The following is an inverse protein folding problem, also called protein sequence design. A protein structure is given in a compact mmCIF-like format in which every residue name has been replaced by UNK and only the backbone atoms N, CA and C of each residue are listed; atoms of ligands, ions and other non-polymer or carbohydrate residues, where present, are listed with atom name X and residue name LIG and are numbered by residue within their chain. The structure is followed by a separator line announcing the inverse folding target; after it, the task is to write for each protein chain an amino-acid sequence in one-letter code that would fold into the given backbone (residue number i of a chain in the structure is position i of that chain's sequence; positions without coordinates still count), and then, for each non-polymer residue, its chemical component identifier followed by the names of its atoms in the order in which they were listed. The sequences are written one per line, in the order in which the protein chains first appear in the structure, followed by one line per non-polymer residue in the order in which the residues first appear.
data_IF_373438108545
#
_entry.id   IF_373438108545
#
_cell.length_a   1.000
_cell.length_b   1.000
_cell.length_c   1.000
_cell.angle_alpha   90.00
_cell.angle_beta   90.00
_cell.angle_gamma   90.00
#
_symmetry.space_group_name_H-M   'P 1'
#
loop_
_entity.id
_entity.type
_entity.pdbx_description
1 polymer ?
#
# COMPACT_ATOMS: atom_id res chain seq x y z
N UNK A 1 -12.45 -16.49 -38.54
CA UNK A 1 -12.27 -17.43 -37.39
C UNK A 1 -10.55 -17.57 -37.45
N UNK A 2 -10.23 -16.51 -36.40
CA UNK A 2 -8.40 -16.74 -36.11
C UNK A 2 -8.86 -16.36 -34.74
N UNK A 3 -8.50 -17.31 -34.14
CA UNK A 3 -7.80 -17.90 -32.62
C UNK A 3 -7.51 -16.68 -32.11
N UNK A 4 -8.40 -16.27 -30.76
CA UNK A 4 -8.24 -16.08 -29.18
C UNK A 4 -7.17 -16.67 -28.91
N UNK A 5 -5.96 -16.85 -28.85
CA UNK A 5 -4.91 -17.31 -28.15
C UNK A 5 -4.78 -16.75 -26.58
N UNK A 6 -5.73 -16.98 -25.69
CA UNK A 6 -6.14 -16.62 -24.44
C UNK A 6 -5.12 -17.42 -23.73
N UNK A 7 -3.73 -16.64 -23.66
CA UNK A 7 -2.40 -17.07 -22.93
C UNK A 7 -3.37 -17.24 -21.20
N UNK A 8 -3.75 -18.59 -21.28
CA UNK A 8 -3.53 -19.08 -20.12
C UNK A 8 -2.60 -18.67 -19.50
N UNK A 9 -1.81 -17.96 -19.21
CA UNK A 9 -0.62 -17.78 -18.42
C UNK A 9 -0.48 -18.04 -17.23
N UNK A 10 0.05 -19.35 -16.73
CA UNK A 10 0.61 -19.84 -15.34
C UNK A 10 0.70 -18.55 -14.64
N UNK A 11 -0.07 -18.28 -13.48
CA UNK A 11 -0.07 -17.22 -12.72
C UNK A 11 1.29 -17.02 -11.80
N UNK A 12 1.58 -16.19 -11.80
CA UNK A 12 3.13 -16.00 -10.99
C UNK A 12 3.01 -16.49 -9.83
N UNK A 13 3.86 -17.30 -9.43
CA UNK A 13 4.59 -17.79 -8.54
C UNK A 13 4.56 -17.26 -7.32
N UNK A 14 3.84 -17.81 -6.06
CA UNK A 14 4.17 -17.16 -5.00
C UNK A 14 5.87 -17.56 -4.46
N UNK A 15 6.56 -16.66 -4.44
CA UNK A 15 7.78 -17.44 -3.72
C UNK A 15 8.07 -17.14 -2.16
N UNK A 16 7.27 -16.55 -1.15
CA UNK A 16 7.45 -15.73 -0.19
C UNK A 16 6.16 -15.48 0.39
N UNK A 17 5.97 -15.95 1.26
CA UNK A 17 4.53 -15.55 2.62
C UNK A 17 4.90 -15.13 3.73
N UNK A 18 4.38 -13.87 4.39
CA UNK A 18 4.63 -14.07 5.55
C UNK A 18 3.34 -13.68 6.48
N UNK A 19 2.92 -14.05 7.45
CA UNK A 19 1.90 -13.17 8.72
C UNK A 19 2.05 -12.29 9.17
N UNK A 20 3.33 -11.70 8.89
CA UNK A 20 4.18 -10.84 9.86
C UNK A 20 4.17 -10.81 11.11
N UNK A 21 4.45 -9.92 11.96
CA UNK A 21 4.59 -9.83 13.85
C UNK A 21 3.95 -8.98 14.26
N UNK A 22 2.74 -9.31 14.90
CA UNK A 22 1.70 -8.06 15.80
C UNK A 22 2.36 -7.27 16.92
N UNK A 23 2.33 -6.39 16.74
CA UNK A 23 2.47 -5.06 17.12
C UNK A 23 1.63 -4.46 18.30
N UNK A 24 0.35 -5.25 19.11
CA UNK A 24 -0.32 -4.56 19.37
C UNK A 24 -1.93 -4.58 18.34
N UNK A 25 -2.16 -3.13 17.95
CA UNK A 25 -3.22 -2.85 16.68
C UNK A 25 -2.94 -2.98 15.42
N UNK A 26 -0.75 -3.15 15.34
CA UNK A 26 -0.45 -3.41 14.06
C UNK A 26 -0.14 -4.65 13.72
N UNK A 27 0.13 -4.79 12.94
CA UNK A 27 1.04 -6.08 11.91
C UNK A 27 1.61 -5.80 11.13
N UNK A 28 3.28 -6.00 11.26
CA UNK A 28 4.35 -5.36 10.44
C UNK A 28 4.52 -7.04 9.85
N UNK A 29 4.09 -6.52 8.63
CA UNK A 29 4.40 -7.40 7.51
C UNK A 29 5.64 -7.11 6.42
N UNK A 30 6.06 -6.26 6.07
CA UNK A 30 7.60 -5.85 5.65
C UNK A 30 8.10 -4.79 6.94
N UNK A 31 9.96 -4.76 7.26
CA UNK A 31 10.60 -4.07 7.61
C UNK A 31 11.94 -4.29 6.64
N UNK A 32 12.67 -3.21 6.91
CA UNK A 32 14.19 -3.32 5.85
C UNK A 32 14.93 -4.06 6.46
N UNK A 33 14.91 -4.94 7.78
CA UNK A 33 15.65 -5.85 8.42
C UNK A 33 15.79 -7.11 7.79
N UNK A 34 14.09 -7.14 6.86
CA UNK A 34 13.40 -8.60 6.78
C UNK A 34 13.71 -8.67 5.36
N UNK A 35 12.81 -8.49 4.99
CA UNK A 35 12.51 -8.10 2.89
C UNK A 35 12.48 -6.92 2.37
N UNK A 36 12.86 -6.36 2.92
CA UNK A 36 13.20 -4.67 2.76
C UNK A 36 14.20 -4.81 1.51
N UNK A 37 14.90 -5.02 1.79
CA UNK A 37 16.19 -5.50 0.18
C UNK A 37 15.42 -6.28 -0.88
N UNK A 38 14.62 -7.00 -0.50
CA UNK A 38 13.97 -8.19 -1.79
C UNK A 38 13.03 -7.59 -2.53
N UNK A 39 12.54 -6.46 -1.68
CA UNK A 39 11.10 -5.66 -2.74
C UNK A 39 11.52 -4.38 -3.00
N UNK A 40 12.29 -3.75 -3.18
CA UNK A 40 12.65 -2.60 -2.89
C UNK A 40 12.20 -1.98 -4.21
N UNK A 41 11.59 -1.08 -4.26
CA UNK A 41 11.57 0.38 -3.20
C UNK A 41 11.17 0.16 -2.07
N UNK A 42 10.11 -1.22 -1.74
CA UNK A 42 9.38 -1.53 -0.88
C UNK A 42 10.27 -1.58 0.33
N UNK A 43 10.39 -0.67 1.25
CA UNK A 43 11.07 -1.29 2.62
C UNK A 43 10.42 -1.47 4.21
N UNK A 44 8.83 -1.36 3.81
CA UNK A 44 7.83 -1.33 5.33
C UNK A 44 6.94 -1.56 4.88
N UNK A 45 5.83 -2.08 5.79
CA UNK A 45 4.39 -2.56 5.56
C UNK A 45 3.78 -2.95 6.63
N UNK A 46 3.11 -2.11 7.22
CA UNK A 46 2.18 -2.35 8.47
C UNK A 46 1.05 -2.18 8.08
N UNK A 47 -0.08 -2.87 8.86
CA UNK A 47 -1.31 -3.41 8.71
C UNK A 47 -1.55 -2.54 10.18
N UNK A 48 -2.44 -1.80 10.15
CA UNK A 48 -3.36 -0.97 11.39
C UNK A 48 -4.30 -1.74 11.65
N UNK A 49 -4.90 -1.75 12.28
CA UNK A 49 -6.21 -2.38 12.67
C UNK A 49 -7.02 -2.23 14.25
N UNK A 50 -7.72 -1.03 14.36
CA UNK A 50 -7.95 -1.06 15.74
C UNK A 50 -9.44 0.48 16.26
N UNK A 51 -9.85 -0.07 17.03
CA UNK A 51 -11.16 0.60 17.69
C UNK A 51 -10.62 2.14 18.78
N UNK A 52 -10.73 3.63 18.03
CA UNK A 52 -10.22 4.04 18.66
C UNK A 52 -11.13 4.27 20.25
N UNK A 53 -10.98 5.37 21.31
CA UNK A 53 -9.43 6.17 21.49
C UNK A 53 -8.51 4.59 21.69
N UNK A 54 -7.63 4.70 21.30
CA UNK A 54 -6.15 4.11 21.26
C UNK A 54 -5.39 4.74 21.91
N UNK A 55 -5.43 5.20 23.33
CA UNK A 55 -4.04 6.40 24.13
C UNK A 55 -2.60 6.03 23.57
N UNK A 56 -2.38 5.29 22.85
CA UNK A 56 -0.95 5.63 21.81
C UNK A 56 -1.67 6.27 20.50
N UNK A 57 -2.08 7.29 20.28
CA UNK A 57 -1.87 8.10 19.22
C UNK A 57 -0.31 8.51 19.03
N UNK A 58 -0.50 8.78 17.71
CA UNK A 58 0.87 9.15 17.01
C UNK A 58 1.79 9.67 17.88
N UNK A 59 2.24 9.99 19.11
CA UNK A 59 3.49 10.39 19.55
C UNK A 59 4.31 11.47 18.66
N UNK A 60 4.46 12.53 18.62
CA UNK A 60 5.38 13.31 17.29
C UNK A 60 6.90 12.52 17.37
N UNK A 61 6.72 11.71 16.45
CA UNK A 61 8.52 11.70 15.89
C UNK A 61 8.55 11.88 14.93
N UNK A 62 9.59 11.20 13.81
CA UNK A 62 10.27 11.89 12.81
C UNK A 62 10.65 10.69 11.86
N UNK A 63 10.55 11.27 10.52
CA UNK A 63 11.06 10.44 9.44
C UNK A 63 12.12 11.27 8.42
N UNK A 64 13.47 10.33 7.79
CA UNK A 64 14.22 10.46 7.40
C UNK A 64 14.59 10.01 5.90
N UNK A 65 15.11 10.47 4.74
CA UNK A 65 15.33 9.61 3.25
C UNK A 65 14.11 8.46 3.25
N UNK A 66 13.32 8.61 3.39
CA UNK A 66 11.86 7.43 3.15
C UNK A 66 11.32 8.55 2.45
N UNK A 67 9.95 8.18 1.82
CA UNK A 67 8.49 8.52 1.77
C UNK A 67 7.47 7.82 2.50
N UNK A 68 6.68 7.96 2.82
CA UNK A 68 5.43 7.22 3.52
C UNK A 68 4.11 7.46 2.88
N UNK A 69 3.49 6.48 2.80
CA UNK A 69 2.40 6.34 2.13
C UNK A 69 1.31 5.50 3.02
N UNK A 70 0.37 6.39 3.84
CA UNK A 70 -0.80 6.18 4.80
C UNK A 70 -2.26 5.95 4.26
N UNK A 71 -3.03 4.46 3.91
CA UNK A 71 -3.98 4.68 3.17
C UNK A 71 -4.95 3.95 4.16
N UNK A 72 -5.95 4.74 4.38
CA UNK A 72 -7.26 5.03 4.77
C UNK A 72 -8.46 3.83 4.35
N UNK A 73 -8.83 2.47 4.63
CA UNK A 73 -10.27 1.60 4.36
C UNK A 73 -11.17 2.14 5.34
N UNK A 74 -11.06 2.43 6.17
CA UNK A 74 -11.88 2.43 7.28
C UNK A 74 -11.22 3.15 8.13
N UNK A 75 -12.43 4.49 9.03
CA UNK A 75 -11.68 5.42 9.86
C UNK A 75 -10.87 6.29 9.34
N UNK A 76 -10.28 7.31 10.40
CA UNK A 76 -9.63 8.25 9.85
C UNK A 76 -8.38 8.98 11.64
N UNK A 77 -7.85 9.38 10.62
CA UNK A 77 -7.12 10.22 12.00
C UNK A 77 -6.63 12.08 11.44
N UNK A 78 -6.38 12.81 12.72
CA UNK A 78 -5.88 13.96 12.63
C UNK A 78 -4.76 14.02 11.97
N UNK A 79 -4.08 14.74 11.32
CA UNK A 79 -2.24 14.85 11.22
C UNK A 79 -1.53 16.75 11.25
N UNK A 80 -1.14 16.67 11.59
CA UNK A 80 -0.33 17.91 11.74
C UNK A 80 1.47 17.42 11.65
N UNK A 81 2.18 17.91 10.63
CA UNK A 81 3.44 18.13 10.48
C UNK A 81 4.54 19.63 10.45
N UNK A 82 6.34 19.20 9.93
CA UNK A 82 7.03 20.30 9.96
C UNK A 82 6.63 21.26 9.03
N UNK A 83 6.51 20.20 8.00
CA UNK A 83 5.64 21.04 6.20
C UNK A 83 4.56 21.56 6.40
N UNK A 84 4.29 22.74 7.53
CA UNK A 84 3.03 23.32 7.62
C UNK A 84 1.48 22.80 7.26
N UNK A 85 1.47 21.20 7.07
CA UNK A 85 0.21 20.83 6.73
C UNK A 85 -0.50 20.77 8.25
N UNK A 86 -1.86 20.55 8.35
CA UNK A 86 -2.30 19.98 9.35
C UNK A 86 -4.18 20.32 8.51
N UNK A 87 -4.58 18.94 9.65
CA UNK A 87 -6.28 18.73 8.84
C UNK A 87 -6.55 17.51 9.48
N UNK A 88 -7.22 16.70 8.74
CA UNK A 88 -8.07 15.16 9.24
C UNK A 88 -8.28 14.69 7.36
N UNK A 89 -7.77 13.08 8.13
CA UNK A 89 -8.12 12.25 6.61
C UNK A 89 -9.61 11.33 7.04
N UNK A 90 -10.39 11.24 6.32
CA UNK A 90 -11.67 10.28 6.15
C UNK A 90 -10.96 8.99 5.38
N UNK A 91 -11.97 8.19 5.39
CA UNK A 91 -12.64 6.75 5.00
C UNK A 91 -12.16 7.24 3.47
N UNK A 92 -11.05 6.13 2.73
CA UNK A 92 -10.74 5.82 1.81
C UNK A 92 -9.53 7.04 1.25
N UNK A 93 -9.20 8.31 1.93
CA UNK A 93 -7.67 9.33 2.19
C UNK A 93 -6.38 8.53 2.02
N UNK A 94 -6.02 8.70 1.23
CA UNK A 94 -4.29 9.13 1.30
C UNK A 94 -3.47 10.18 1.83
N UNK A 95 -2.26 9.47 2.24
CA UNK A 95 -1.55 10.46 2.43
C UNK A 95 -0.39 9.92 1.91
N UNK A 96 0.23 11.10 0.88
CA UNK A 96 2.07 11.03 0.68
C UNK A 96 3.00 12.10 1.69
N UNK A 97 3.67 11.26 1.93
CA UNK A 97 4.80 12.30 3.00
C UNK A 97 6.47 12.40 2.19
N UNK A 98 6.81 12.53 1.03
CA UNK A 98 8.25 12.56 1.42
C UNK A 98 9.13 13.25 2.60
N UNK A 99 10.08 12.24 3.17
CA UNK A 99 10.41 12.85 4.33
C UNK A 99 11.70 13.45 4.00
N UNK A 100 12.27 12.99 3.06
CA UNK A 100 13.38 13.38 2.61
C UNK A 100 14.74 14.02 3.70
N UNK A 101 15.35 15.25 4.03
CA UNK A 101 16.17 15.89 4.82
C UNK A 101 15.75 15.60 6.27
N UNK A 102 14.05 15.56 6.57
CA UNK A 102 13.64 15.21 7.68
C UNK A 102 12.27 15.93 8.09
N UNK A 103 11.38 15.22 8.37
CA UNK A 103 10.16 15.56 8.72
C UNK A 103 9.64 15.18 10.08
N UNK A 104 8.99 15.83 10.98
CA UNK A 104 7.90 15.94 12.47
C UNK A 104 6.67 15.83 12.10
N UNK A 105 6.19 14.50 12.65
CA UNK A 105 4.50 14.67 12.53
C UNK A 105 4.07 13.97 13.54
N UNK A 106 2.72 14.20 13.59
CA UNK A 106 1.76 13.46 14.72
C UNK A 106 0.71 13.89 14.06
N UNK A 107 -0.82 12.68 14.97
CA UNK A 107 -1.64 12.24 14.55
C UNK A 107 -2.98 11.68 15.24
N UNK A 108 -3.50 11.89 15.31
CA UNK A 108 -4.75 11.44 16.50
C UNK A 108 -6.41 10.82 15.89
N UNK A 109 -6.22 9.18 15.96
CA UNK A 109 -7.14 8.40 15.29
C UNK A 109 -8.43 9.59 15.55
N UNK A 110 -9.28 9.38 14.63
CA UNK A 110 -11.04 9.91 14.61
C UNK A 110 -11.62 9.36 15.67
N UNK A 111 -12.54 9.55 16.74
CA UNK A 111 -13.02 8.28 17.65
C UNK A 111 -14.93 8.00 16.73
N UNK A 112 -14.94 6.64 17.17
CA UNK A 112 -16.70 6.35 16.47
C UNK A 112 -16.18 5.05 15.73
N UNK A 113 -15.44 4.77 14.86
CA UNK A 113 -15.36 3.55 13.83
C UNK A 113 -14.00 3.01 13.99
N UNK A 114 -14.48 2.13 13.83
CA UNK A 114 -13.05 1.32 13.34
C UNK A 114 -11.53 1.60 12.41
N UNK A 115 -10.82 1.91 12.78
CA UNK A 115 -9.74 2.61 12.11
C UNK A 115 -8.74 1.01 11.43
N UNK A 116 -9.10 1.21 9.65
CA UNK A 116 -8.01 0.17 9.37
C UNK A 116 -7.35 1.10 8.20
N UNK A 117 -6.23 0.04 7.83
CA UNK A 117 -5.56 0.45 6.44
C UNK A 117 -3.80 0.26 6.31
N UNK A 118 -3.31 0.64 5.43
CA UNK A 118 -1.85 0.22 5.39
C UNK A 118 -1.08 1.71 5.83
N UNK A 119 0.32 1.52 6.31
CA UNK A 119 1.45 2.27 6.00
C UNK A 119 2.29 1.53 5.38
N UNK A 120 2.90 2.44 4.29
CA UNK A 120 4.04 1.74 3.23
C UNK A 120 5.00 2.35 3.47
N UNK A 121 5.95 2.45 3.40
CA UNK A 121 7.19 3.54 3.29
C UNK A 121 8.20 2.50 2.25
N UNK A 122 8.58 4.04 1.49
CA UNK A 122 9.23 3.66 0.05
C UNK A 122 10.59 4.19 0.08
N UNK A 123 11.72 3.75 -0.24
CA UNK A 123 12.93 4.30 -0.18
C UNK A 123 13.23 5.38 -1.67
N UNK A 124 13.87 6.06 -0.99
CA UNK A 124 13.73 7.38 -1.94
C UNK A 124 15.25 7.36 -2.80
N UNK A 125 14.78 7.80 -4.28
CA UNK A 125 16.34 7.62 -4.89
C UNK A 125 17.25 8.87 -4.36
N UNK A 126 18.52 8.87 -4.71
CA UNK A 126 19.46 9.36 -4.25
C UNK A 126 19.16 10.53 -4.08
N UNK A 127 18.91 11.49 -5.15
CA UNK A 127 18.42 12.66 -5.51
C UNK A 127 17.13 13.08 -4.56
N UNK A 128 16.51 12.18 -4.23
CA UNK A 128 15.36 12.95 -2.85
C UNK A 128 15.61 12.67 -2.06
N UNK A 129 16.69 11.64 -1.35
CA UNK A 129 16.68 11.51 0.17
C UNK A 129 16.89 12.55 0.57
N UNK A 130 17.88 13.57 0.68
CA UNK A 130 17.92 14.50 1.16
C UNK A 130 17.36 15.91 0.69
N UNK A 131 16.36 15.83 0.02
CA UNK A 131 15.60 16.55 -0.46
C UNK A 131 14.59 17.65 0.90
N UNK A 132 13.66 18.81 0.62
CA UNK A 132 12.87 19.09 0.93
C UNK A 132 11.51 18.52 1.91
N UNK A 133 11.41 18.18 2.58
CA UNK A 133 10.28 17.46 2.75
C UNK A 133 8.79 18.11 2.30
N UNK A 134 8.06 16.92 2.00
CA UNK A 134 6.74 17.37 1.41
C UNK A 134 5.60 16.48 1.67
N UNK A 135 4.58 17.13 2.03
CA UNK A 135 3.39 15.90 2.51
C UNK A 135 2.18 16.35 1.97
N UNK A 136 1.58 15.27 1.06
CA UNK A 136 0.26 15.74 0.40
C UNK A 136 -0.73 14.66 0.80
N UNK A 137 -2.39 15.56 0.75
CA UNK A 137 -3.19 14.83 1.48
C UNK A 137 -4.20 14.82 0.30
N UNK A 138 -4.87 13.54 0.40
CA UNK A 138 -5.56 13.09 -0.93
C UNK A 138 -7.15 12.59 -0.47
N UNK A 139 -8.23 13.20 -0.63
CA UNK A 139 -9.67 12.89 0.18
C UNK A 139 -9.66 11.68 -1.24
N UNK A 140 -11.17 10.77 -0.89
CA UNK A 140 -10.91 9.57 -1.51
C UNK A 140 -11.89 9.83 -2.98
N UNK A 141 -12.30 10.93 -3.25
CA UNK A 141 -12.88 11.25 -4.55
C UNK A 141 -11.84 11.59 -5.67
N UNK A 142 -10.47 12.27 -4.99
CA UNK A 142 -9.48 12.31 -5.96
C UNK A 142 -8.58 11.45 -6.34
N UNK A 143 -8.79 10.27 -5.69
CA UNK A 143 -8.15 8.77 -5.95
C UNK A 143 -8.70 8.07 -7.05
N UNK A 144 -8.10 7.67 -8.25
CA UNK A 144 -8.48 7.52 -9.37
C UNK A 144 -8.36 5.72 -9.09
N UNK A 145 -9.60 5.39 -9.70
CA UNK A 145 -10.10 3.29 -10.19
C UNK A 145 -10.33 3.24 -11.68
N UNK A 146 -10.19 2.09 -11.51
CA UNK A 146 -10.75 1.31 -12.55
C UNK A 146 -10.98 0.01 -11.98
N UNK A 147 -12.38 -0.25 -12.51
CA UNK A 147 -13.14 -1.49 -11.96
C UNK A 147 -13.33 -1.94 -10.23
N UNK A 148 -12.34 -3.02 -10.15
CA UNK A 148 -12.18 -2.67 -8.28
C UNK A 148 -10.87 -2.40 -8.03
N UNK A 149 -10.44 -1.85 -8.53
CA UNK A 149 -8.88 -1.38 -8.18
C UNK A 149 -8.95 0.73 -8.17
N UNK A 150 -8.63 0.61 -6.97
CA UNK A 150 -8.25 2.46 -6.68
C UNK A 150 -6.49 2.12 -6.48
N UNK A 151 -6.40 3.33 -7.27
CA UNK A 151 -4.69 3.20 -7.56
C UNK A 151 -4.38 4.10 -6.54
N UNK A 152 -3.55 4.14 -5.28
CA UNK A 152 -2.70 4.66 -4.65
C UNK A 152 -1.55 5.76 -5.06
N UNK A 153 -0.91 4.80 -5.87
CA UNK A 153 0.30 4.98 -6.56
C UNK A 153 0.70 4.45 -7.51
N UNK A 154 1.56 5.59 -9.21
CA UNK A 154 1.54 4.99 -9.87
C UNK A 154 0.26 4.67 -11.01
N UNK A 155 0.59 4.08 -11.98
CA UNK A 155 -0.72 4.01 -12.97
C UNK A 155 -0.83 2.42 -13.52
N UNK A 156 -2.23 2.26 -13.51
CA UNK A 156 -2.97 1.26 -14.30
C UNK A 156 -3.73 1.73 -15.06
N UNK A 157 -3.90 0.48 -16.20
CA UNK A 157 -5.02 0.68 -17.47
C UNK A 157 -5.29 2.20 -17.80
N UNK A 158 -4.32 2.79 -17.68
CA UNK A 158 -4.06 4.02 -18.50
C UNK A 158 -4.41 5.49 -17.92
N UNK A 159 -4.38 4.76 -16.79
CA UNK A 159 -5.00 5.99 -15.20
C UNK A 159 -4.07 6.33 -14.58
N UNK A 160 -3.53 7.45 -13.89
CA UNK A 160 -2.43 7.73 -12.66
C UNK A 160 -3.20 8.43 -11.78
N UNK A 161 -2.55 7.65 -10.70
CA UNK A 161 -3.09 8.64 -9.36
C UNK A 161 -2.22 10.16 -9.02
N UNK A 162 -3.27 10.88 -8.68
CA UNK A 162 -2.51 12.30 -8.14
C UNK A 162 -1.25 12.10 -7.38
N UNK A 163 -0.91 11.47 -6.34
CA UNK A 163 -0.28 10.95 -6.06
C UNK A 163 1.34 11.32 -6.62
N UNK A 164 2.29 11.54 -6.12
CA UNK A 164 3.75 11.88 -6.91
C UNK A 164 4.48 10.79 -6.41
N UNK A 165 4.44 9.47 -7.48
CA UNK A 165 5.52 8.40 -7.47
C UNK A 165 6.93 9.06 -7.96
N UNK A 166 7.84 9.08 -7.23
CA UNK A 166 9.67 9.08 -7.76
C UNK A 166 10.55 7.98 -8.40
N UNK A 167 10.28 6.54 -8.34
CA UNK A 167 10.31 5.55 -9.06
C UNK A 167 9.05 5.39 -10.04
N UNK A 168 9.34 4.58 -10.54
CA UNK A 168 8.14 3.92 -11.48
C UNK A 168 7.83 2.62 -10.70
N UNK A 169 6.87 2.89 -10.09
CA UNK A 169 6.06 1.37 -9.24
C UNK A 169 4.39 1.46 -9.00
N UNK A 170 3.59 0.87 -9.10
CA UNK A 170 2.12 0.81 -8.72
C UNK A 170 2.11 0.03 -7.93
N UNK A 171 1.00 1.04 -6.82
CA UNK A 171 0.49 0.23 -5.36
C UNK A 171 -1.23 0.53 -5.75
N UNK A 172 -1.75 -0.46 -5.59
CA UNK A 172 -3.18 -0.46 -5.64
C UNK A 172 -3.87 -1.14 -4.56
N UNK A 173 -5.28 -0.73 -3.80
CA UNK A 173 -5.83 -1.59 -3.28
C UNK A 173 -7.14 -1.85 -4.27
N UNK A 174 -7.29 -3.29 -3.53
CA UNK A 174 -8.50 -4.18 -4.56
C UNK A 174 -9.02 -4.28 -3.89
N UNK A 175 -10.63 -3.90 -4.21
CA UNK A 175 -11.95 -4.65 -3.52
C UNK A 175 -12.39 -6.03 -4.15
N UNK A 176 -12.84 -6.87 -3.61
CA UNK A 176 -13.32 -8.30 -4.45
C UNK A 176 -14.65 -8.63 -3.61
N UNK A 177 -15.76 -8.58 -4.09
CA UNK A 177 -16.64 -9.51 -3.41
C UNK A 177 -16.61 -11.02 -3.86
N UNK A 178 -17.15 -11.76 -3.09
CA UNK A 178 -17.05 -13.47 -3.23
C UNK A 178 -17.39 -14.08 -4.26
N UNK A 179 -16.04 -14.65 -4.60
CA UNK A 179 -16.59 -15.02 -6.03
C UNK A 179 -15.46 -14.62 -7.59
N UNK A 180 -15.91 -13.04 -7.57
CA UNK A 180 -15.20 -12.26 -8.00
C UNK A 180 -13.76 -12.14 -8.11
N UNK A 181 -13.20 -12.53 -9.79
CA UNK A 181 -12.17 -12.93 -10.09
C UNK A 181 -11.48 -11.30 -10.79
N UNK A 182 -10.04 -11.34 -10.16
CA UNK A 182 -9.70 -9.71 -11.15
C UNK A 182 -8.12 -10.16 -11.55
N UNK A 183 -7.23 -9.81 -12.53
CA UNK A 183 -6.12 -9.97 -12.61
C UNK A 183 -5.45 -8.79 -12.92
N UNK A 184 -3.99 -9.02 -12.24
CA UNK A 184 -3.28 -7.74 -12.41
C UNK A 184 -1.81 -8.09 -13.70
N UNK A 185 -1.70 -7.09 -14.56
CA UNK A 185 -0.86 -7.22 -14.95
C UNK A 185 0.39 -6.34 -14.87
N UNK A 186 1.65 -7.10 -14.32
CA UNK A 186 2.80 -5.44 -13.69
C UNK A 186 2.69 -5.15 -15.61
N UNK A 187 3.49 -3.93 -15.43
CA UNK A 187 3.86 -2.73 -16.31
C UNK A 187 5.66 -3.54 -16.77
N UNK A 188 5.56 -4.00 -17.78
CA UNK A 188 7.07 -4.39 -18.54
C UNK A 188 8.20 -4.28 -17.64
N UNK A 189 8.45 -2.86 -16.79
CA UNK A 189 9.59 -2.39 -16.22
C UNK A 189 9.66 -2.76 -14.26
N UNK A 190 8.68 -3.42 -13.94
CA UNK A 190 8.03 -3.62 -12.84
C UNK A 190 8.08 -5.53 -12.75
N UNK A 191 9.30 -6.11 -11.77
CA UNK A 191 9.71 -7.19 -12.21
C UNK A 191 9.58 -8.21 -10.79
N UNK A 192 9.07 -6.89 -9.43
CA UNK A 192 9.00 -7.39 -8.14
C UNK A 192 6.97 -7.24 -8.20
N UNK A 193 6.58 -7.93 -7.77
CA UNK A 193 5.20 -8.26 -6.73
C UNK A 193 5.27 -8.51 -5.72
N UNK A 194 4.23 -7.75 -5.06
CA UNK A 194 3.84 -8.48 -3.60
C UNK A 194 2.13 -8.00 -3.73
N UNK A 195 1.41 -8.86 -2.63
CA UNK A 195 -0.08 -8.57 -1.83
C UNK A 195 0.00 -8.62 -0.50
N UNK A 196 -0.85 -7.75 -0.14
CA UNK A 196 -0.97 -8.27 0.96
C UNK A 196 -2.29 -7.86 1.60
N UNK A 197 -3.21 -8.73 1.98
CA UNK A 197 -4.26 -9.02 2.36
C UNK A 197 -4.73 -8.44 3.73
N UNK A 198 -6.16 -7.00 3.97
CA UNK A 198 -6.14 -6.47 4.75
C UNK A 198 -7.32 -6.91 5.65
N UNK A 199 -8.33 -7.59 4.80
CA UNK A 199 -9.58 -7.90 5.32
C UNK A 199 -10.16 -8.94 4.49
N UNK A 200 -11.02 -10.11 4.92
CA UNK A 200 -11.15 -10.98 3.63
C UNK A 200 -10.62 -12.27 3.20
N UNK A 201 -10.57 -13.04 2.61
CA UNK A 201 -9.83 -13.95 2.12
C UNK A 201 -9.38 -13.47 0.31
N UNK A 202 -8.09 -13.97 -0.04
CA UNK A 202 -8.44 -14.11 -1.48
C UNK A 202 -7.65 -15.50 -1.96
N UNK A 203 -8.09 -15.81 -2.85
CA UNK A 203 -7.60 -17.24 -3.53
C UNK A 203 -6.83 -16.62 -4.78
N UNK A 204 -5.40 -17.31 -4.75
CA UNK A 204 -4.49 -17.35 -5.53
C UNK A 204 -4.59 -19.37 -6.09
N UNK A 205 -4.82 -19.39 -7.04
CA UNK A 205 -5.16 -21.19 -7.54
C UNK A 205 -5.71 -21.87 -6.40
N UNK A 206 -4.93 -22.42 -6.12
CA UNK A 206 -4.79 -23.18 -4.89
C UNK A 206 -4.46 -22.74 -3.48
N UNK A 207 -4.14 -21.54 -3.54
CA UNK A 207 -3.92 -20.82 -2.25
C UNK A 207 -4.55 -19.87 -1.74
N UNK A 208 -5.27 -20.11 -0.63
CA UNK A 208 -6.17 -19.14 0.36
C UNK A 208 -4.96 -18.16 0.90
N UNK A 209 -5.06 -17.01 0.76
CA UNK A 209 -4.45 -15.80 1.89
C UNK A 209 -5.29 -15.64 2.45
N UNK A 210 -5.16 -14.89 3.96
CA UNK A 210 -5.49 -14.26 4.50
C UNK A 210 -4.71 -13.52 5.94
N UNK A 211 -4.48 -12.53 6.21
CA UNK A 211 -4.24 -11.22 7.05
C UNK A 211 -2.63 -11.63 6.58
N UNK A 212 -2.07 -12.05 5.50
CA UNK A 212 -0.61 -11.92 5.43
C UNK A 212 -0.10 -11.03 3.93
N UNK A 213 0.94 -11.24 3.82
CA UNK A 213 2.17 -10.71 2.80
C UNK A 213 2.15 -11.98 1.82
N UNK A 214 1.99 -11.95 0.55
CA UNK A 214 2.16 -12.46 -0.19
C UNK A 214 3.59 -11.84 -1.19
N UNK A 215 4.59 -12.25 -1.73
CA UNK A 215 5.60 -11.75 -2.58
C UNK A 215 5.90 -12.92 -3.92
N UNK A 216 5.61 -12.19 -4.90
CA UNK A 216 5.74 -13.71 -5.87
C UNK A 216 7.47 -13.18 -6.87
N UNK A 217 7.29 -14.68 -7.02
CA UNK A 217 8.94 -14.57 -8.14
C UNK A 217 8.92 -13.70 -8.87
N UNK A 218 10.42 -12.79 -9.04
CA UNK A 218 10.40 -12.19 -10.04
C UNK A 218 10.06 -12.55 -11.70
N UNK A 219 9.91 -11.32 -12.56
CA UNK A 219 8.90 -11.45 -13.48
C UNK A 219 7.79 -10.36 -13.89
N UNK A 220 7.87 -10.49 -15.15
CA UNK A 220 5.91 -10.11 -15.54
C UNK A 220 4.94 -10.60 -15.57
N UNK A 221 4.49 -11.68 -15.24
CA UNK A 221 3.68 -12.75 -15.24
C UNK A 221 2.30 -12.09 -14.19
N UNK A 222 1.27 -12.29 -15.11
CA UNK A 222 -0.22 -11.71 -14.40
C UNK A 222 -0.62 -12.66 -13.31
N UNK A 223 -0.94 -11.96 -12.66
CA UNK A 223 -1.27 -11.80 -11.05
C UNK A 223 -3.15 -12.52 -11.29
N UNK A 224 -3.54 -13.76 -10.76
CA UNK A 224 -5.08 -13.77 -11.17
C UNK A 224 -5.50 -14.22 -9.75
N UNK A 225 -6.14 -13.43 -8.87
CA UNK A 225 -6.65 -13.48 -7.84
C UNK A 225 -8.47 -13.23 -7.48
N UNK A 226 -8.97 -13.88 -6.52
CA UNK A 226 -10.24 -14.35 -6.49
C UNK A 226 -10.60 -14.13 -5.02
N UNK A 227 -11.51 -13.31 -4.79
CA UNK A 227 -12.43 -13.10 -3.59
C UNK A 227 -13.13 -14.23 -2.68
N UNK A 228 -12.94 -14.40 -1.63
CA UNK A 228 -13.82 -15.52 -0.93
C UNK A 228 -14.10 -15.02 0.79
#
# INVERSE_FOLDING_TARGET
MTDSLESQGVNRAIAYRTKGHRLGPITRLLSPDDLGDDIKPFVFLDLFEFFPPYNRGFIPHSHSGIATLTAFFEGGMTYGDTTGKQGSMSDGSVEWMRAGSGVWHAGEPLPGKVMRGFQLWVALPPELELASAESLYFEAEAIMHDGPARILLGQYNGRTSPVPSPASMTYLHVRLSDGQKWTYQPQADHDIAWLATNAGQLEIGNTLLERELAIFAEGHGAISITGS
#
